data_IF_803885247085
#
_entry.id   IF_803885247085
#
_cell.length_a   1.000
_cell.length_b   1.000
_cell.length_c   1.000
_cell.angle_alpha   90.00
_cell.angle_beta   90.00
_cell.angle_gamma   90.00
#
_symmetry.space_group_name_H-M   'P 1'
#
loop_
_entity.id
_entity.type
_entity.pdbx_description
1 polymer ?
#
# COMPACT_ATOMS: atom_id res chain seq x y z
N UNK A 1 -19.90 9.09 74.71
CA UNK A 1 -19.60 10.83 74.54
C UNK A 1 -18.03 10.48 73.95
N UNK A 2 -18.31 11.08 72.67
CA UNK A 2 -17.22 11.96 72.24
C UNK A 2 -17.19 11.40 70.40
N UNK A 3 -17.77 12.71 69.53
CA UNK A 3 -17.68 12.08 68.24
C UNK A 3 -16.42 12.69 68.15
N UNK A 4 -16.19 12.82 66.81
CA UNK A 4 -14.90 13.88 66.13
C UNK A 4 -15.37 13.38 64.61
N UNK A 5 -15.62 14.46 63.89
CA UNK A 5 -15.88 14.67 62.57
C UNK A 5 -14.51 14.91 61.80
N UNK A 6 -14.54 14.30 60.55
CA UNK A 6 -13.49 14.57 59.98
C UNK A 6 -14.39 15.38 58.66
N UNK A 7 -14.16 16.71 58.48
CA UNK A 7 -14.40 17.58 57.27
C UNK A 7 -13.81 17.29 55.97
N UNK A 8 -14.54 16.87 55.20
CA UNK A 8 -13.90 16.99 53.75
C UNK A 8 -13.69 17.96 53.32
N UNK A 9 -13.06 18.93 52.53
CA UNK A 9 -12.71 20.38 52.48
C UNK A 9 -12.63 20.03 50.78
N UNK A 10 -13.43 21.26 50.20
CA UNK A 10 -13.78 21.23 48.94
C UNK A 10 -12.61 21.40 47.98
N UNK A 11 -11.89 20.29 46.91
CA UNK A 11 -10.91 20.58 45.60
C UNK A 11 -11.63 21.52 44.78
N UNK A 12 -10.70 22.62 44.76
CA UNK A 12 -10.90 23.53 43.97
C UNK A 12 -10.44 22.79 41.98
N UNK A 13 -10.87 23.52 41.56
CA UNK A 13 -10.41 22.57 39.84
C UNK A 13 -9.18 23.41 39.84
N UNK A 14 -8.38 22.78 39.41
CA UNK A 14 -7.35 23.37 38.72
C UNK A 14 -7.25 24.09 37.86
N UNK A 15 -7.30 25.49 37.43
CA UNK A 15 -7.52 26.37 36.36
C UNK A 15 -6.35 25.54 35.21
N UNK A 16 -6.03 25.44 34.16
CA UNK A 16 -4.99 25.24 33.28
C UNK A 16 -4.90 26.83 32.57
N UNK A 17 -3.48 26.99 32.64
CA UNK A 17 -2.64 28.10 32.07
C UNK A 17 -2.65 27.55 30.57
N UNK A 18 -2.77 28.82 29.60
CA UNK A 18 -2.81 28.32 28.52
C UNK A 18 -1.38 27.91 28.07
N UNK A 19 -0.83 27.44 27.93
CA UNK A 19 0.51 27.39 27.49
C UNK A 19 0.74 27.46 26.36
N UNK A 20 1.95 28.75 26.14
CA UNK A 20 2.21 29.18 24.77
C UNK A 20 2.81 28.55 23.73
N UNK A 21 1.78 28.78 22.97
CA UNK A 21 2.18 27.73 21.71
C UNK A 21 3.27 28.43 21.05
N UNK A 22 4.64 28.00 21.74
CA UNK A 22 5.73 28.08 21.09
C UNK A 22 5.93 26.55 19.53
N UNK A 23 5.84 27.42 18.40
CA UNK A 23 6.03 26.48 17.33
C UNK A 23 6.69 25.21 17.19
N UNK A 24 6.20 24.36 17.50
CA UNK A 24 7.00 23.20 17.82
C UNK A 24 7.74 22.60 16.35
N UNK A 25 8.63 22.33 16.11
CA UNK A 25 9.08 21.79 14.78
C UNK A 25 7.81 20.68 14.51
N UNK A 26 7.25 20.59 13.37
CA UNK A 26 6.42 19.13 13.08
C UNK A 26 7.28 18.25 12.85
N UNK A 27 6.90 17.11 14.03
CA UNK A 27 8.48 16.10 14.65
C UNK A 27 8.06 15.23 13.23
N UNK A 28 9.27 15.22 12.45
CA UNK A 28 9.48 13.74 11.84
C UNK A 28 8.86 12.68 12.01
N UNK A 29 7.72 12.09 10.97
CA UNK A 29 7.28 10.68 11.44
C UNK A 29 8.24 9.53 11.67
N UNK A 30 7.74 8.19 11.70
CA UNK A 30 8.89 7.19 12.12
C UNK A 30 9.62 6.61 10.51
N UNK A 31 8.41 6.77 9.88
CA UNK A 31 9.26 6.44 8.13
C UNK A 31 9.76 7.58 7.85
N UNK A 32 9.64 9.15 8.16
CA UNK A 32 10.80 9.97 7.77
C UNK A 32 11.88 9.32 8.60
N UNK A 33 12.06 9.19 9.83
CA UNK A 33 12.96 9.36 10.58
C UNK A 33 13.88 7.86 10.07
N UNK A 34 14.03 7.23 9.46
CA UNK A 34 14.28 5.74 8.85
C UNK A 34 15.56 6.45 7.56
N UNK A 35 15.10 7.38 7.06
CA UNK A 35 15.71 8.05 6.02
C UNK A 35 17.14 8.92 6.69
N UNK A 36 17.46 8.73 7.34
CA UNK A 36 18.70 8.54 8.09
C UNK A 36 19.67 7.61 8.31
N UNK A 37 19.10 6.15 7.87
CA UNK A 37 20.04 5.51 7.86
C UNK A 37 20.43 4.92 6.99
N UNK A 38 21.80 4.44 6.63
CA UNK A 38 22.73 3.77 5.68
C UNK A 38 22.43 3.41 4.37
N UNK A 39 20.76 2.66 4.57
CA UNK A 39 20.34 2.10 3.32
C UNK A 39 19.56 2.79 2.69
N UNK A 40 18.52 3.30 3.07
CA UNK A 40 17.80 4.44 2.49
C UNK A 40 18.40 5.48 1.60
N UNK A 41 19.69 6.01 2.55
CA UNK A 41 20.68 6.70 1.75
C UNK A 41 21.75 6.54 0.40
N UNK A 42 21.77 5.48 0.98
CA UNK A 42 22.54 4.69 -0.36
C UNK A 42 21.60 4.42 -1.45
N UNK A 43 20.26 4.13 -1.25
CA UNK A 43 19.58 3.46 -2.59
C UNK A 43 19.01 4.88 -2.73
N UNK A 44 18.69 5.66 -2.42
CA UNK A 44 18.49 7.16 -3.10
C UNK A 44 19.73 7.54 -4.04
N UNK A 45 21.08 7.87 -3.38
CA UNK A 45 22.46 7.84 -3.93
C UNK A 45 22.39 6.52 -5.46
N UNK A 46 22.27 5.71 -5.33
CA UNK A 46 22.75 4.78 -6.31
C UNK A 46 21.49 4.46 -7.70
N UNK A 47 20.46 4.82 -7.04
CA UNK A 47 19.32 4.72 -8.40
C UNK A 47 19.29 6.16 -8.67
N UNK A 48 19.61 7.46 -7.95
CA UNK A 48 19.72 9.02 -8.49
C UNK A 48 18.61 9.61 -8.38
N UNK A 49 17.62 9.28 -7.68
CA UNK A 49 16.36 9.66 -6.79
C UNK A 49 16.83 10.76 -5.39
N UNK A 50 18.44 10.91 -5.02
CA UNK A 50 18.47 11.81 -4.14
C UNK A 50 18.75 13.17 -4.80
N UNK A 51 18.20 13.64 -5.57
CA UNK A 51 18.73 14.98 -6.04
C UNK A 51 17.14 15.03 -6.41
N UNK A 52 16.02 14.46 -5.85
CA UNK A 52 14.65 15.03 -6.42
C UNK A 52 13.96 16.00 -4.93
N UNK A 53 14.11 15.42 -3.97
CA UNK A 53 13.66 15.93 -2.42
C UNK A 53 14.36 17.65 -2.66
N UNK A 54 15.95 17.97 -2.47
CA UNK A 54 16.11 19.25 -3.22
C UNK A 54 15.76 20.15 -3.97
N UNK A 55 15.17 19.75 -5.14
CA UNK A 55 14.31 20.31 -6.11
C UNK A 55 13.14 20.76 -5.87
N UNK A 56 12.68 19.85 -5.27
CA UNK A 56 11.39 20.38 -4.77
C UNK A 56 11.49 21.30 -3.67
N UNK A 57 12.21 20.93 -2.38
CA UNK A 57 12.39 21.83 -1.40
C UNK A 57 13.09 23.41 -2.11
N UNK A 58 13.68 23.46 -3.32
CA UNK A 58 13.73 24.89 -3.84
C UNK A 58 12.16 25.60 -4.38
N UNK A 59 11.88 24.75 -4.82
CA UNK A 59 10.34 24.64 -5.74
C UNK A 59 9.45 25.42 -4.77
N UNK A 60 9.45 24.68 -3.71
CA UNK A 60 8.74 25.04 -2.58
C UNK A 60 8.77 26.70 -1.86
N UNK A 61 9.75 26.50 -1.82
CA UNK A 61 10.63 28.14 -1.37
C UNK A 61 10.47 29.22 -2.57
N UNK A 62 10.09 28.71 -3.18
CA UNK A 62 10.00 29.69 -4.74
C UNK A 62 8.14 30.14 -4.78
N UNK A 63 7.49 29.29 -4.08
CA UNK A 63 5.89 29.05 -4.21
C UNK A 63 5.71 30.59 -2.87
N UNK A 64 4.64 31.41 -3.68
CA UNK A 64 4.13 32.62 -3.19
C UNK A 64 2.71 32.64 -2.56
N UNK A 65 2.20 31.48 -2.96
CA UNK A 65 0.60 31.33 -2.16
C UNK A 65 0.15 30.06 -2.48
N UNK A 66 -0.91 29.35 -1.92
CA UNK A 66 -0.79 28.23 -1.64
C UNK A 66 -1.10 27.27 -2.64
N UNK A 67 -2.41 27.99 -3.92
CA UNK A 67 -2.36 27.48 -5.51
C UNK A 67 -1.19 27.58 -5.78
N UNK A 68 0.10 27.95 -5.62
CA UNK A 68 1.10 27.56 -6.46
C UNK A 68 2.44 26.47 -5.48
N UNK A 69 2.27 26.50 -4.24
CA UNK A 69 2.43 25.50 -3.49
C UNK A 69 1.68 24.00 -3.85
N UNK A 70 0.65 24.02 -4.05
CA UNK A 70 -0.20 22.81 -4.29
C UNK A 70 -0.10 22.46 -5.58
N UNK A 71 0.19 23.35 -6.84
CA UNK A 71 0.92 23.04 -8.19
C UNK A 71 1.82 22.51 -8.10
N UNK A 72 2.94 23.02 -7.51
CA UNK A 72 4.23 22.58 -7.14
C UNK A 72 4.27 21.28 -6.34
N UNK A 73 3.33 20.89 -5.42
CA UNK A 73 3.36 19.51 -4.47
C UNK A 73 3.06 18.64 -5.50
N UNK A 74 1.93 18.43 -6.54
CA UNK A 74 1.23 17.75 -7.00
C UNK A 74 2.33 17.44 -8.19
N UNK A 75 2.92 18.32 -9.49
CA UNK A 75 3.59 18.37 -10.13
C UNK A 75 5.41 17.28 -9.89
N UNK A 76 5.65 18.00 -8.74
CA UNK A 76 7.04 17.07 -8.13
C UNK A 76 6.49 15.55 -7.66
N UNK A 77 5.20 15.62 -7.23
CA UNK A 77 5.10 14.01 -6.99
C UNK A 77 4.76 13.41 -7.48
N UNK A 78 3.87 13.78 -9.01
CA UNK A 78 3.14 12.53 -10.36
C UNK A 78 4.48 12.67 -10.50
N UNK A 79 5.68 13.35 -10.92
CA UNK A 79 6.90 13.55 -11.73
C UNK A 79 7.80 12.27 -11.52
N UNK A 80 7.72 12.33 -9.86
CA UNK A 80 8.56 10.95 -8.83
C UNK A 80 7.84 9.64 -9.45
N UNK A 81 6.60 9.78 -9.25
CA UNK A 81 5.71 8.50 -9.81
C UNK A 81 5.75 7.57 -11.45
N UNK A 82 5.39 8.80 -12.08
CA UNK A 82 6.65 9.11 -13.66
C UNK A 82 7.59 7.96 -14.00
N UNK A 83 8.70 9.03 -12.47
CA UNK A 83 10.53 8.86 -13.04
C UNK A 83 10.54 7.05 -12.83
N UNK A 84 9.64 6.88 -11.54
CA UNK A 84 9.98 5.27 -11.06
C UNK A 84 9.15 4.31 -12.05
N UNK A 85 8.00 4.92 -12.87
CA UNK A 85 7.38 3.51 -13.67
C UNK A 85 8.05 3.85 -14.92
N UNK A 86 8.79 4.93 -16.00
CA UNK A 86 9.87 4.93 -16.58
C UNK A 86 11.02 4.25 -16.31
N UNK A 87 11.62 4.55 -15.03
CA UNK A 87 12.71 3.53 -14.13
C UNK A 87 12.60 2.20 -14.71
N UNK A 88 11.64 1.48 -13.67
CA UNK A 88 11.10 -0.01 -13.69
C UNK A 88 10.76 -0.90 -15.18
N UNK A 89 10.37 0.27 -15.89
CA UNK A 89 9.85 -0.03 -17.34
C UNK A 89 10.87 0.19 -18.88
N UNK A 90 12.09 0.38 -18.30
CA UNK A 90 13.28 0.24 -19.26
C UNK A 90 13.36 1.92 -19.89
N UNK A 91 12.24 2.42 -19.39
CA UNK A 91 12.81 4.14 -20.11
C UNK A 91 13.17 5.15 -19.73
N UNK A 92 13.58 6.15 -20.65
CA UNK A 92 14.38 7.42 -19.73
C UNK A 92 15.91 6.85 -19.67
N UNK A 93 16.81 7.64 -19.55
CA UNK A 93 18.11 7.54 -18.85
C UNK A 93 18.36 6.61 -17.72
N UNK A 94 19.27 5.37 -17.77
CA UNK A 94 19.79 4.72 -16.92
C UNK A 94 20.54 5.46 -16.12
N UNK A 95 20.04 6.00 -14.46
CA UNK A 95 20.93 6.94 -13.78
C UNK A 95 20.90 5.86 -12.58
N UNK A 96 22.10 5.78 -12.08
CA UNK A 96 22.43 5.17 -11.02
C UNK A 96 23.05 3.51 -11.10
N UNK A 97 23.34 2.68 -10.67
CA UNK A 97 23.41 1.13 -10.62
C UNK A 97 22.67 0.28 -9.86
N UNK A 98 21.90 1.00 -9.43
CA UNK A 98 21.46 -0.13 -9.24
C UNK A 98 20.03 -0.72 -10.42
N UNK A 99 19.23 -2.10 -9.83
CA UNK A 99 18.53 -2.34 -11.17
C UNK A 99 17.52 -1.53 -11.36
N UNK A 100 16.75 -1.49 -12.46
CA UNK A 100 15.56 -0.45 -13.24
C UNK A 100 14.27 -0.82 -12.51
N UNK A 101 14.00 -2.45 -12.03
CA UNK A 101 12.53 -2.79 -11.42
C UNK A 101 12.43 -2.29 -9.87
N UNK A 102 13.34 -2.19 -9.19
CA UNK A 102 13.39 -1.44 -8.06
C UNK A 102 12.43 -0.50 -7.72
N UNK A 103 11.41 -1.09 -6.53
CA UNK A 103 10.48 0.34 -5.92
C UNK A 103 11.29 1.32 -4.58
N UNK A 104 12.08 0.26 -4.00
CA UNK A 104 12.43 1.22 -3.20
C UNK A 104 12.97 2.75 -3.25
N UNK A 105 13.70 2.85 -4.74
CA UNK A 105 13.86 4.44 -5.20
C UNK A 105 12.84 5.08 -5.17
N UNK A 106 11.18 4.71 -5.24
CA UNK A 106 9.87 5.14 -5.27
C UNK A 106 9.69 5.99 -3.86
N UNK A 107 9.39 5.03 -3.11
CA UNK A 107 9.08 5.23 -1.78
C UNK A 107 9.81 6.04 -0.83
N UNK A 108 11.29 5.73 -0.52
CA UNK A 108 12.32 6.43 0.33
C UNK A 108 12.22 8.13 -0.70
N UNK A 109 12.01 8.40 -1.70
CA UNK A 109 11.97 9.65 -2.04
C UNK A 109 11.19 10.29 -2.01
N UNK A 110 10.08 9.58 -2.07
CA UNK A 110 8.30 10.00 -1.47
C UNK A 110 8.60 10.54 -0.10
N UNK A 111 9.06 9.85 0.83
CA UNK A 111 9.48 10.14 2.47
C UNK A 111 10.19 11.20 2.35
N UNK A 112 10.88 11.41 1.56
CA UNK A 112 12.21 12.68 1.80
C UNK A 112 11.38 14.38 0.63
N UNK A 113 10.62 13.53 0.16
CA UNK A 113 9.85 14.99 -0.31
C UNK A 113 9.01 15.72 0.90
N UNK A 114 7.94 14.26 1.64
CA UNK A 114 7.17 14.74 2.75
C UNK A 114 8.12 15.41 3.47
N UNK A 115 9.15 14.77 4.07
CA UNK A 115 10.21 15.41 4.82
C UNK A 115 10.12 16.90 4.89
N UNK A 116 10.91 17.20 3.83
CA UNK A 116 10.72 18.85 2.97
C UNK A 116 9.53 19.49 3.20
N UNK A 117 8.67 18.67 2.88
CA UNK A 117 6.86 20.13 3.20
C UNK A 117 6.68 20.10 4.67
N UNK A 118 6.97 19.08 5.21
CA UNK A 118 6.93 19.02 6.62
C UNK A 118 8.18 20.15 7.56
N UNK A 119 8.67 20.36 6.63
CA UNK A 119 9.76 21.10 7.51
C UNK A 119 10.04 22.92 7.03
N UNK A 120 9.09 22.83 5.53
CA UNK A 120 8.80 24.13 4.72
C UNK A 120 8.11 24.50 5.42
N UNK A 121 8.39 26.00 6.22
CA UNK A 121 7.67 27.28 6.56
C UNK A 121 7.78 28.20 5.35
N UNK A 122 6.67 28.71 4.83
CA UNK A 122 6.05 29.52 3.29
C UNK A 122 6.68 30.74 4.06
N UNK A 123 6.17 31.57 3.30
CA UNK A 123 6.54 33.25 3.62
C UNK A 123 4.85 33.81 3.64
N UNK A 124 3.92 32.94 3.36
CA UNK A 124 2.51 33.63 3.36
C UNK A 124 1.68 32.73 4.07
N UNK A 125 0.44 33.27 4.97
CA UNK A 125 0.04 32.64 5.61
C UNK A 125 -0.71 30.91 5.52
N UNK A 126 -0.53 29.93 5.80
CA UNK A 126 -0.78 28.86 5.79
C UNK A 126 -1.48 27.83 6.78
N UNK A 127 -2.58 27.61 7.09
CA UNK A 127 -3.22 26.89 7.82
C UNK A 127 -2.71 25.38 7.76
N UNK A 128 -3.00 24.99 9.04
CA UNK A 128 -3.37 23.20 9.29
C UNK A 128 -3.83 22.39 8.42
N UNK A 129 -4.82 23.10 7.72
CA UNK A 129 -5.95 22.21 7.04
C UNK A 129 -5.24 22.42 5.64
N UNK A 130 -4.97 23.28 4.85
CA UNK A 130 -4.11 23.52 3.49
C UNK A 130 -3.19 22.92 3.89
N UNK A 131 -1.99 22.90 4.87
CA UNK A 131 -0.94 22.19 4.93
C UNK A 131 -1.30 20.25 5.14
N UNK A 132 -2.37 19.99 5.55
CA UNK A 132 -2.75 18.53 5.09
C UNK A 132 -3.22 18.18 3.97
N UNK A 133 -4.10 18.97 3.18
CA UNK A 133 -4.31 19.40 1.97
C UNK A 133 -3.03 18.53 0.96
N UNK A 134 -1.94 19.97 1.42
CA UNK A 134 -0.85 19.76 0.43
C UNK A 134 0.09 18.22 0.84
N UNK A 135 -0.03 17.72 1.91
CA UNK A 135 0.69 16.00 1.96
C UNK A 135 -0.24 14.95 1.33
N UNK A 136 -1.77 15.32 1.22
CA UNK A 136 -2.40 14.32 0.63
C UNK A 136 -1.99 14.24 -1.02
N UNK A 137 -2.05 15.81 -1.34
CA UNK A 137 -1.60 15.95 -2.65
C UNK A 137 -0.59 15.05 -2.89
N UNK A 138 0.64 14.98 -1.74
CA UNK A 138 2.03 14.67 -2.45
C UNK A 138 1.68 13.24 -2.17
N UNK A 139 0.95 12.42 -1.08
CA UNK A 139 0.56 11.10 -1.36
C UNK A 139 -0.06 10.63 -2.63
N UNK A 140 -1.27 10.95 -2.81
CA UNK A 140 -1.92 10.72 -4.29
C UNK A 140 -1.26 10.54 -5.16
N UNK A 141 -0.32 11.55 -5.42
CA UNK A 141 -0.15 11.74 -6.96
C UNK A 141 1.07 10.61 -6.71
N UNK A 142 1.90 11.00 -6.05
CA UNK A 142 3.23 10.02 -5.79
C UNK A 142 2.82 8.46 -5.96
N UNK A 143 2.24 8.20 -5.79
CA UNK A 143 1.46 6.82 -5.60
C UNK A 143 0.28 6.38 -6.70
N UNK A 144 0.46 6.99 -7.71
CA UNK A 144 -0.28 6.29 -9.33
C UNK A 144 -1.67 6.82 -9.48
N UNK A 145 -2.41 7.34 -7.98
CA UNK A 145 -3.64 7.47 -8.13
C UNK A 145 -4.26 8.82 -8.89
N UNK A 146 -3.53 10.06 -9.11
CA UNK A 146 -3.74 10.80 -10.34
C UNK A 146 -3.50 10.52 -11.66
N UNK A 147 -2.80 9.40 -11.62
CA UNK A 147 -2.55 8.80 -12.93
C UNK A 147 -2.90 7.86 -13.85
N UNK A 148 -4.00 7.21 -13.36
CA UNK A 148 -4.99 5.95 -14.09
C UNK A 148 -5.23 6.49 -15.33
N UNK A 149 -5.10 6.55 -16.27
CA UNK A 149 -5.20 6.41 -17.96
C UNK A 149 -5.74 5.51 -18.56
N UNK A 150 -7.51 5.23 -18.95
CA UNK A 150 -7.75 4.16 -19.36
C UNK A 150 -7.86 4.80 -21.23
N UNK A 151 -7.32 3.80 -22.16
CA UNK A 151 -7.74 4.18 -23.66
C UNK A 151 -9.27 3.96 -24.06
N UNK A 152 -9.63 3.89 -25.15
CA UNK A 152 -10.55 4.28 -25.40
C UNK A 152 -11.30 2.43 -25.82
N UNK A 153 -12.62 2.62 -25.76
CA UNK A 153 -13.37 1.28 -25.90
C UNK A 153 -13.23 -0.17 -26.20
N UNK A 154 -12.17 -0.25 -26.78
CA UNK A 154 -11.61 -1.51 -27.47
C UNK A 154 -10.96 -2.00 -26.49
N UNK A 155 -10.44 -1.81 -25.54
CA UNK A 155 -9.39 -2.09 -24.59
C UNK A 155 -9.61 -2.42 -23.39
N UNK A 156 -10.06 -3.43 -22.49
CA UNK A 156 -10.18 -3.67 -21.18
C UNK A 156 -9.29 -2.79 -20.24
N UNK A 157 -9.63 -2.95 -19.04
CA UNK A 157 -9.19 -2.07 -18.37
C UNK A 157 -9.23 -2.73 -16.64
N UNK A 158 -7.71 -2.48 -16.82
CA UNK A 158 -7.62 -3.89 -15.12
C UNK A 158 -6.61 -2.74 -14.29
N UNK A 159 -7.01 -2.34 -13.15
CA UNK A 159 -6.85 -2.10 -12.07
C UNK A 159 -5.44 -2.98 -11.25
N UNK A 160 -4.53 -3.06 -11.21
CA UNK A 160 -3.71 -3.62 -10.18
C UNK A 160 -2.99 -2.51 -8.75
N UNK A 161 -3.22 -3.03 -8.01
CA UNK A 161 -2.31 -2.45 -6.70
C UNK A 161 -1.60 -3.22 -5.84
N UNK A 162 -0.72 -2.31 -5.72
CA UNK A 162 0.71 -2.96 -4.74
C UNK A 162 0.96 -2.35 -3.24
N UNK A 163 1.81 -2.27 -2.26
CA UNK A 163 2.44 -1.87 -1.28
C UNK A 163 3.75 -1.08 -1.32
N UNK A 164 3.94 -0.29 -0.46
CA UNK A 164 4.85 0.07 0.07
C UNK A 164 6.06 -0.85 0.64
N UNK A 165 7.40 -0.74 0.92
CA UNK A 165 7.84 -1.48 1.73
C UNK A 165 7.49 -1.59 3.22
N UNK A 166 7.80 -2.20 3.93
CA UNK A 166 7.38 -2.69 5.47
C UNK A 166 8.15 -3.63 5.97
N UNK A 167 8.24 -3.69 7.28
CA UNK A 167 9.17 -4.18 8.38
C UNK A 167 10.66 -3.19 8.69
N UNK A 168 10.42 -2.54 8.13
CA UNK A 168 11.55 -1.69 7.91
C UNK A 168 12.73 -1.25 8.87
N UNK A 169 11.87 -1.37 10.61
CA UNK A 169 13.01 -2.10 11.44
C UNK A 169 13.55 -3.29 11.29
N UNK A 170 13.05 -3.74 10.85
CA UNK A 170 14.20 -5.56 10.98
C UNK A 170 14.95 -4.97 9.86
N UNK A 171 14.91 -4.85 8.72
CA UNK A 171 15.35 -4.30 7.57
C UNK A 171 15.49 -3.17 6.62
N UNK A 172 16.04 -2.08 6.79
CA UNK A 172 15.87 -0.67 5.41
C UNK A 172 16.23 -1.38 4.23
N UNK A 173 16.81 -2.14 4.13
CA UNK A 173 17.41 -2.30 2.29
C UNK A 173 16.16 -3.35 2.04
N UNK A 174 15.18 -4.06 2.21
CA UNK A 174 14.01 -4.35 1.69
C UNK A 174 12.98 -3.80 0.79
N UNK A 175 12.98 -4.80 -0.11
CA UNK A 175 11.82 -3.98 -0.96
C UNK A 175 10.44 -4.59 -1.21
N UNK A 176 9.15 -4.14 -1.75
CA UNK A 176 8.11 -4.99 -1.83
C UNK A 176 7.99 -5.12 -3.40
N UNK A 177 7.38 -6.69 -3.35
CA UNK A 177 7.41 -6.92 -4.68
C UNK A 177 6.24 -6.54 -5.46
N UNK A 178 5.54 -6.07 -4.49
CA UNK A 178 3.67 -5.60 -4.79
C UNK A 178 3.65 -4.70 -5.78
N UNK A 179 4.75 -3.39 -4.68
CA UNK A 179 4.85 -2.18 -5.36
C UNK A 179 5.91 -1.84 -6.22
N UNK A 180 6.80 -3.42 -6.75
CA UNK A 180 8.12 -3.80 -8.20
C UNK A 180 6.76 -3.72 -8.97
N UNK A 181 5.73 -4.74 -8.48
CA UNK A 181 4.68 -5.19 -10.01
C UNK A 181 3.67 -4.25 -10.14
N UNK A 182 3.84 -2.85 -9.62
CA UNK A 182 2.96 -1.88 -9.71
C UNK A 182 3.90 -1.07 -10.66
N UNK A 183 5.39 -0.92 -10.70
CA UNK A 183 5.93 0.40 -11.14
C UNK A 183 5.99 -1.11 -12.68
N UNK A 184 6.13 -2.18 -12.35
CA UNK A 184 6.68 -2.80 -14.03
C UNK A 184 5.47 -2.77 -15.00
N UNK A 185 4.15 -2.82 -14.34
CA UNK A 185 2.97 -2.84 -14.90
C UNK A 185 1.98 -1.23 -15.35
N UNK A 186 2.66 -0.71 -14.07
CA UNK A 186 1.68 0.48 -15.15
C UNK A 186 1.97 1.47 -16.06
N UNK A 187 0.81 1.20 -16.87
CA UNK A 187 0.43 1.60 -18.17
C UNK A 187 0.97 0.89 -19.13
N UNK A 188 0.71 -0.50 -18.97
CA UNK A 188 1.36 -1.47 -20.03
C UNK A 188 -0.01 -2.04 -20.71
N UNK A 189 0.38 -2.35 -21.70
CA UNK A 189 -1.08 -3.16 -22.65
C UNK A 189 0.05 -4.73 -22.73
N UNK A 190 -1.09 -5.56 -22.52
CA UNK A 190 -1.12 -7.02 -22.64
C UNK A 190 -2.15 -7.67 -23.38
N UNK A 191 -2.03 -8.44 -24.35
CA UNK A 191 -2.80 -8.64 -25.26
C UNK A 191 -3.08 -10.69 -24.92
N UNK A 192 -4.61 -10.59 -24.94
CA UNK A 192 -5.86 -11.42 -24.77
C UNK A 192 -6.16 -11.95 -25.90
N UNK A 193 -6.66 -13.06 -25.90
CA UNK A 193 -7.63 -13.63 -27.45
C UNK A 193 -8.73 -12.80 -27.61
N UNK A 194 -9.00 -11.59 -26.70
CA UNK A 194 -10.55 -11.10 -26.77
C UNK A 194 -10.24 -9.70 -27.49
N UNK A 195 -8.74 -9.54 -27.13
CA UNK A 195 -7.89 -7.91 -27.67
C UNK A 195 -7.21 -7.45 -26.59
N UNK A 196 -6.34 -6.04 -26.73
CA UNK A 196 -5.55 -5.27 -25.61
C UNK A 196 -6.44 -5.35 -24.70
N UNK A 197 -5.13 -5.33 -23.32
CA UNK A 197 -6.04 -5.02 -22.07
C UNK A 197 -5.09 -4.07 -21.62
N UNK A 198 -5.60 -2.84 -21.26
CA UNK A 198 -4.91 -1.74 -20.06
C UNK A 198 -4.72 -1.92 -18.91
N UNK A 199 -3.59 -2.18 -17.90
CA UNK A 199 -3.04 -2.10 -16.65
C UNK A 199 -2.69 -0.69 -16.10
N UNK A 200 -3.57 -0.24 -15.33
CA UNK A 200 -3.00 0.57 -14.83
C UNK A 200 -2.79 0.22 -13.08
N UNK A 201 -1.86 1.27 -12.18
CA UNK A 201 -1.62 0.66 -11.24
C UNK A 201 -1.45 1.91 -10.24
N UNK A 202 -1.36 1.37 -8.89
CA UNK A 202 -1.25 2.49 -7.51
C UNK A 202 -0.67 1.41 -6.40
N UNK A 203 0.32 2.66 -5.39
CA UNK A 203 0.60 1.49 -4.39
C UNK A 203 -0.08 2.35 -3.55
N UNK A 204 -0.46 1.52 -2.58
CA UNK A 204 -1.50 1.83 -1.25
C UNK A 204 -0.01 1.78 0.26
N UNK A 205 -0.11 2.97 1.39
CA UNK A 205 0.25 2.79 2.03
C UNK A 205 0.51 1.58 2.86
N UNK A 206 1.47 0.91 4.04
CA UNK A 206 1.17 0.43 4.68
C UNK A 206 1.11 0.68 6.55
N UNK A 207 -0.10 1.61 6.99
CA UNK A 207 -0.48 2.36 7.51
C UNK A 207 -1.60 2.47 8.18
N UNK A 208 -2.18 1.81 9.05
CA UNK A 208 -3.38 1.75 9.62
C UNK A 208 -4.55 3.27 9.71
N UNK A 209 -3.76 4.05 9.68
CA UNK A 209 -4.82 5.36 9.80
C UNK A 209 -5.16 5.62 8.37
N UNK A 210 -4.21 5.39 7.06
CA UNK A 210 -4.93 5.94 5.99
C UNK A 210 -6.63 5.13 5.83
N UNK A 211 -6.01 3.23 6.00
CA UNK A 211 -7.07 2.60 5.68
C UNK A 211 -8.59 2.82 6.94
N UNK A 212 -8.23 3.07 7.78
CA UNK A 212 -9.27 4.08 8.48
C UNK A 212 -9.77 4.80 8.18
N UNK A 213 -9.14 6.36 7.45
CA UNK A 213 -9.77 6.96 7.11
C UNK A 213 -9.96 6.87 5.50
N UNK A 214 -10.01 5.49 5.10
CA UNK A 214 -11.01 5.55 3.54
C UNK A 214 -10.28 5.63 2.71
N UNK A 215 -9.02 5.66 2.46
CA UNK A 215 -7.75 5.79 1.27
C UNK A 215 -8.12 4.62 0.35
N UNK A 216 -8.49 3.23 0.53
CA UNK A 216 -8.98 2.42 -0.52
C UNK A 216 -9.86 2.50 -1.25
N UNK A 217 -11.22 3.10 -0.27
CA UNK A 217 -12.52 3.43 -0.92
C UNK A 217 -12.44 4.51 -1.75
N UNK A 218 -11.80 5.71 -1.15
CA UNK A 218 -11.83 7.10 -1.94
C UNK A 218 -10.91 6.70 -2.97
N UNK A 219 -10.08 5.85 -3.00
CA UNK A 219 -8.99 5.49 -4.50
C UNK A 219 -9.64 4.57 -5.83
N UNK A 220 -10.49 3.41 -5.26
CA UNK A 220 -11.24 2.27 -5.65
C UNK A 220 -12.59 2.63 -6.22
N UNK A 221 -13.40 3.47 -5.68
CA UNK A 221 -15.03 3.72 -6.05
C UNK A 221 -15.43 4.40 -7.37
N UNK A 222 -14.19 5.12 -7.98
CA UNK A 222 -14.22 6.30 -9.26
C UNK A 222 -14.47 5.15 -10.56
N UNK A 223 -13.11 4.16 -10.09
CA UNK A 223 -12.43 3.09 -10.75
C UNK A 223 -13.59 1.79 -11.28
N UNK A 224 -13.96 1.44 -10.07
CA UNK A 224 -14.26 -0.31 -10.59
C UNK A 224 -15.23 -0.69 -10.87
N UNK A 225 -16.90 0.57 -11.09
CA UNK A 225 -17.56 0.70 -12.19
C UNK A 225 -16.97 1.17 -13.67
N UNK A 226 -16.13 0.92 -14.22
CA UNK A 226 -15.13 0.88 -15.14
C UNK A 226 -14.46 0.47 -15.91
N UNK A 227 -14.00 -0.70 -14.88
CA UNK A 227 -13.13 -2.08 -14.98
C UNK A 227 -13.63 -3.18 -15.64
N UNK A 228 -12.70 -4.11 -16.28
CA UNK A 228 -12.79 -5.39 -16.52
C UNK A 228 -12.16 -5.91 -15.71
N UNK A 229 -11.50 -5.57 -14.98
CA UNK A 229 -10.30 -6.94 -13.85
C UNK A 229 -10.35 -5.74 -12.96
N UNK A 230 -10.05 -5.87 -11.79
CA UNK A 230 -9.18 -5.50 -10.61
C UNK A 230 -8.17 -6.47 -9.96
N UNK A 231 -7.13 -6.35 -9.85
CA UNK A 231 -6.65 -7.29 -8.81
C UNK A 231 -5.50 -6.77 -7.53
N UNK A 232 -6.01 -6.69 -6.19
CA UNK A 232 -5.25 -6.40 -5.35
C UNK A 232 -3.52 -7.29 -4.92
N UNK A 233 -2.80 -6.59 -5.22
CA UNK A 233 -1.39 -7.41 -4.84
C UNK A 233 -1.00 -7.17 -3.77
N UNK A 234 -0.30 -8.26 -2.73
CA UNK A 234 0.74 -8.45 -1.25
C UNK A 234 1.99 -8.90 -1.63
N UNK A 235 2.76 -8.34 -0.74
CA UNK A 235 3.81 -9.50 -0.77
C UNK A 235 2.93 -10.56 0.55
N UNK A 236 3.18 -12.11 -0.21
CA UNK A 236 2.71 -13.05 0.78
C UNK A 236 4.09 -13.61 1.75
N UNK A 237 4.30 -15.54 1.37
CA UNK A 237 5.23 -16.13 2.32
C UNK A 237 6.14 -16.55 0.65
N UNK A 238 7.35 -17.42 1.34
CA UNK A 238 8.32 -17.69 0.19
C UNK A 238 7.86 -18.96 -0.83
N UNK A 239 8.19 -18.37 -1.87
CA UNK A 239 8.34 -19.07 -3.31
C UNK A 239 6.92 -19.64 -3.58
N UNK A 240 5.71 -19.09 -3.27
CA UNK A 240 4.59 -19.29 -4.01
C UNK A 240 3.77 -18.33 -4.19
N UNK A 241 2.72 -18.41 -4.93
CA UNK A 241 1.75 -17.44 -5.23
C UNK A 241 0.46 -18.09 -4.27
N UNK A 242 -0.42 -16.77 -3.93
CA UNK A 242 -1.43 -17.76 -3.25
C UNK A 242 -2.69 -17.02 -4.14
N UNK A 243 -3.36 -16.98 -4.34
CA UNK A 243 -4.89 -16.70 -4.87
C UNK A 243 -5.81 -16.42 -3.75
N UNK A 244 -6.03 -15.62 -2.91
CA UNK A 244 -7.27 -15.51 -1.84
C UNK A 244 -8.48 -15.62 -2.05
N UNK A 245 -8.96 -16.50 -1.78
CA UNK A 245 -10.38 -17.10 -1.67
C UNK A 245 -11.26 -16.47 -1.01
N UNK A 246 -11.25 -16.15 0.07
CA UNK A 246 -11.96 -15.25 1.28
C UNK A 246 -10.70 -14.35 1.70
N UNK A 247 -11.53 -12.95 1.97
CA UNK A 247 -10.81 -11.91 3.21
C UNK A 247 -11.66 -12.03 4.07
N UNK A 248 -11.82 -11.36 5.34
CA UNK A 248 -12.20 -11.45 6.41
C UNK A 248 -12.01 -9.77 7.24
N UNK A 249 -13.22 -9.31 8.18
CA UNK A 249 -13.44 -8.50 8.28
C UNK A 249 -12.57 -7.96 10.03
N UNK A 250 -11.98 -8.37 10.02
CA UNK A 250 -10.44 -8.52 11.02
C UNK A 250 -9.09 -7.81 10.24
N UNK A 251 -8.69 -7.04 11.24
CA UNK A 251 -7.73 -6.42 11.35
C UNK A 251 -6.76 -6.90 12.37
N UNK A 252 -5.15 -7.22 12.22
CA UNK A 252 -4.31 -7.18 13.57
C UNK A 252 -2.94 -7.60 13.23
N UNK A 253 -2.23 -8.16 13.87
CA UNK A 253 -0.83 -8.43 13.06
C UNK A 253 0.38 -7.90 13.80
N UNK A 254 0.56 -6.88 13.09
CA UNK A 254 1.79 -6.34 13.63
C UNK A 254 1.91 -4.95 13.46
N UNK A 255 2.78 -3.98 14.04
CA UNK A 255 2.82 -2.80 13.63
C UNK A 255 3.27 -2.53 12.45
N UNK A 256 2.52 -1.37 12.06
CA UNK A 256 2.50 -0.30 10.81
C UNK A 256 3.64 0.22 10.57
N UNK A 257 4.24 0.68 9.11
CA UNK A 257 5.19 1.82 8.55
C UNK A 257 5.21 3.06 9.97
N UNK A 258 4.44 3.01 10.52
CA UNK A 258 4.51 4.39 11.82
C UNK A 258 4.63 3.76 12.95
N UNK A 259 4.62 2.83 13.00
CA UNK A 259 5.14 1.49 14.65
C UNK A 259 3.31 1.69 15.59
N UNK A 260 2.27 1.72 14.63
CA UNK A 260 1.04 1.78 14.92
C UNK A 260 0.70 0.03 14.91
N UNK A 261 -0.29 -0.48 15.83
CA UNK A 261 -0.80 -1.47 16.09
C UNK A 261 -2.44 -1.32 15.83
N UNK A 262 -3.19 -1.93 15.33
CA UNK A 262 -4.83 -1.55 15.20
C UNK A 262 -5.32 -3.28 15.27
N UNK A 263 -5.75 -3.51 16.50
CA UNK A 263 -6.87 -5.09 16.51
C UNK A 263 -7.90 -5.08 16.63
N UNK A 264 -8.73 -5.66 15.69
CA UNK A 264 -10.38 -5.63 16.23
C UNK A 264 -10.80 -5.77 14.67
N UNK A 265 -12.12 -5.83 14.54
CA UNK A 265 -12.92 -5.31 13.34
C UNK A 265 -12.18 -4.58 12.55
N UNK A 266 -12.48 -4.75 11.09
CA UNK A 266 -12.29 -3.83 10.39
C UNK A 266 -13.17 -2.86 9.89
N UNK A 267 -13.06 -1.35 10.83
CA UNK A 267 -13.68 -0.19 10.37
C UNK A 267 -13.96 -0.02 9.07
N UNK A 268 -15.64 0.18 8.50
CA UNK A 268 -16.29 0.49 7.27
C UNK A 268 -17.02 1.63 7.44
N UNK A 269 -17.48 2.33 6.63
CA UNK A 269 -18.35 3.68 6.75
C UNK A 269 -20.06 3.34 7.00
N UNK A 270 -20.43 1.87 6.85
CA UNK A 270 -21.34 1.57 7.42
C UNK A 270 -21.26 -0.23 8.12
N UNK A 271 -21.23 0.00 9.33
CA UNK A 271 -20.45 -1.28 10.23
C UNK A 271 -21.87 -2.15 10.19
N UNK A 272 -23.05 -1.52 10.61
CA UNK A 272 -24.54 -2.31 10.56
C UNK A 272 -25.09 -3.10 9.53
N UNK A 273 -24.39 -3.18 7.89
CA UNK A 273 -24.53 -4.21 7.30
C UNK A 273 -23.29 -4.77 6.88
N UNK A 274 -22.35 -4.77 7.77
CA UNK A 274 -20.78 -5.11 7.10
C UNK A 274 -20.35 -6.84 7.52
N UNK A 275 -20.65 -7.79 6.32
CA UNK A 275 -20.26 -8.88 6.37
C UNK A 275 -18.98 -8.95 6.86
N UNK A 276 -18.73 -10.60 7.62
CA UNK A 276 -17.63 -11.16 8.07
C UNK A 276 -16.76 -11.48 7.17
N UNK A 277 -17.00 -12.09 6.14
CA UNK A 277 -16.30 -12.30 4.85
C UNK A 277 -16.83 -11.78 3.78
N UNK A 278 -15.82 -11.76 2.50
CA UNK A 278 -16.11 -11.45 1.11
C UNK A 278 -15.16 -12.23 0.61
N UNK A 279 -15.98 -12.65 -1.12
CA UNK A 279 -14.93 -13.62 -1.44
C UNK A 279 -14.22 -12.60 -2.91
N UNK A 280 -13.22 -13.70 -3.29
CA UNK A 280 -12.94 -13.44 -4.56
C UNK A 280 -14.23 -14.06 -5.68
N UNK A 281 -14.04 -13.19 -6.76
CA UNK A 281 -14.21 -13.05 -8.49
C UNK A 281 -13.32 -13.89 -9.30
N UNK A 282 -12.38 -13.54 -8.65
CA UNK A 282 -11.02 -14.04 -9.85
C UNK A 282 -10.88 -15.20 -10.16
N UNK A 283 -11.00 -15.72 -11.53
CA UNK A 283 -10.61 -16.92 -12.37
C UNK A 283 -9.57 -17.92 -11.41
N UNK A 284 -9.92 -18.15 -10.64
CA UNK A 284 -8.81 -18.75 -9.52
C UNK A 284 -8.13 -20.53 -10.14
N UNK A 285 -9.20 -21.09 -10.96
CA UNK A 285 -9.17 -22.15 -11.48
C UNK A 285 -8.19 -22.11 -12.49
N UNK A 286 -7.97 -21.12 -13.68
CA UNK A 286 -7.08 -20.59 -14.81
C UNK A 286 -6.27 -20.62 -14.11
N UNK A 287 -6.16 -19.46 -13.09
CA UNK A 287 -4.61 -18.89 -12.62
C UNK A 287 -4.01 -20.03 -11.62
N UNK A 288 -4.51 -21.24 -10.96
CA UNK A 288 -3.64 -22.26 -11.18
C UNK A 288 -3.20 -22.89 -11.87
N UNK A 289 -4.09 -23.56 -12.77
CA UNK A 289 -3.73 -24.04 -13.84
C UNK A 289 -2.69 -23.64 -14.89
N UNK A 290 -2.87 -22.39 -14.79
CA UNK A 290 -1.51 -22.05 -16.22
C UNK A 290 -0.39 -21.56 -15.97
N UNK A 291 0.18 -21.87 -16.67
CA UNK A 291 1.68 -21.79 -16.79
C UNK A 291 2.23 -20.32 -16.76
N UNK A 292 2.52 -19.65 -15.93
CA UNK A 292 2.31 -18.46 -15.59
C UNK A 292 3.82 -17.93 -14.98
N UNK A 293 4.56 -18.66 -14.76
CA UNK A 293 5.64 -19.01 -14.39
C UNK A 293 6.65 -19.90 -13.24
N UNK A 294 7.83 -19.26 -13.12
CA UNK A 294 8.54 -20.39 -12.24
C UNK A 294 7.83 -20.84 -10.96
N UNK A 295 6.95 -19.65 -10.44
CA UNK A 295 6.22 -20.13 -8.67
C UNK A 295 5.01 -20.77 -9.40
N UNK A 296 4.70 -21.95 -8.38
CA UNK A 296 3.65 -22.36 -7.92
C UNK A 296 2.62 -21.44 -7.87
N UNK A 297 1.30 -21.78 -8.27
CA UNK A 297 0.24 -20.67 -7.94
C UNK A 297 -1.11 -21.38 -6.99
N UNK A 298 -1.13 -21.32 -5.56
CA UNK A 298 -1.87 -21.64 -4.84
C UNK A 298 -3.34 -21.09 -5.01
N UNK A 299 -4.34 -22.07 -4.94
CA UNK A 299 -5.82 -21.61 -4.86
C UNK A 299 -6.11 -21.59 -2.99
N UNK A 300 -5.85 -20.39 -2.09
CA UNK A 300 -5.52 -20.46 -0.80
C UNK A 300 -7.02 -19.98 0.10
N UNK A 301 -7.47 -21.55 0.61
CA UNK A 301 -8.99 -21.23 0.74
C UNK A 301 -8.91 -21.13 2.21
N UNK A 302 -7.82 -21.52 2.98
CA UNK A 302 -7.39 -21.15 4.62
C UNK A 302 -8.33 -19.61 5.10
N UNK A 303 -8.57 -20.02 6.41
CA UNK A 303 -9.21 -19.19 7.26
C UNK A 303 -9.17 -18.94 8.19
N UNK A 304 -8.69 -18.20 9.25
CA UNK A 304 -9.65 -18.80 10.89
C UNK A 304 -10.47 -17.65 11.23
N UNK A 305 -11.35 -18.19 11.98
CA UNK A 305 -12.82 -18.05 12.32
C UNK A 305 -13.04 -18.26 14.21
N UNK A 306 -13.80 -17.69 14.01
CA UNK A 306 -14.78 -17.83 15.69
C UNK A 306 -16.33 -18.70 15.13
N UNK A 307 -16.20 -20.09 15.31
CA UNK A 307 -17.45 -20.50 14.46
C UNK A 307 -18.70 -19.95 15.75
N UNK A 308 -19.66 -19.98 14.23
CA UNK A 308 -20.72 -19.57 15.16
C UNK A 308 -21.34 -20.18 16.81
N UNK A 309 -21.65 -19.51 17.62
CA UNK A 309 -22.07 -19.88 18.99
C UNK A 309 -20.63 -20.20 19.87
N UNK A 310 -19.36 -20.20 18.84
CA UNK A 310 -18.10 -20.43 19.76
C UNK A 310 -17.03 -19.18 20.28
N UNK A 311 -16.42 -19.60 21.17
CA UNK A 311 -15.22 -18.27 21.71
C UNK A 311 -14.01 -17.95 21.16
N UNK A 312 -13.45 -19.22 20.84
CA UNK A 312 -12.15 -19.44 20.11
C UNK A 312 -11.90 -19.64 18.87
N UNK A 313 -11.05 -18.96 18.69
CA UNK A 313 -10.57 -18.66 16.90
C UNK A 313 -10.30 -20.46 16.34
N UNK A 314 -10.27 -20.47 15.62
CA UNK A 314 -9.87 -21.83 15.09
C UNK A 314 -9.23 -21.78 13.58
N UNK A 315 -8.75 -22.64 12.84
CA UNK A 315 -8.29 -22.57 11.49
C UNK A 315 -9.10 -23.70 10.57
N UNK A 316 -9.64 -23.20 10.10
CA UNK A 316 -10.32 -23.83 8.74
C UNK A 316 -9.86 -23.99 7.14
N UNK A 317 -9.32 -25.14 6.84
CA UNK A 317 -8.55 -25.15 5.11
C UNK A 317 -9.45 -25.00 4.63
N UNK A 318 -10.99 -24.76 4.21
CA UNK A 318 -11.64 -25.04 3.37
C UNK A 318 -12.57 -23.98 3.44
N UNK A 319 -12.57 -22.76 4.09
CA UNK A 319 -12.75 -21.48 4.13
C UNK A 319 -13.83 -21.60 5.56
N UNK A 320 -14.56 -20.24 5.23
CA UNK A 320 -15.35 -20.09 6.88
C UNK A 320 -17.02 -20.66 6.67
N UNK A 321 -17.26 -21.15 7.80
CA UNK A 321 -18.59 -21.86 8.11
C UNK A 321 -19.51 -20.82 8.39
N UNK A 322 -20.57 -20.96 8.24
CA UNK A 322 -22.03 -20.14 8.19
C UNK A 322 -22.20 -19.37 9.52
N UNK A 323 -22.42 -18.14 9.36
CA UNK A 323 -22.79 -17.52 10.91
C UNK A 323 -21.16 -16.77 11.44
N UNK A 324 -20.05 -17.43 10.85
CA UNK A 324 -18.87 -17.30 12.24
C UNK A 324 -18.69 -15.63 12.07
N UNK A 325 -17.49 -15.60 12.31
CA UNK A 325 -16.99 -14.58 13.30
C UNK A 325 -15.88 -14.70 12.29
N UNK A 326 -15.05 -13.22 11.47
CA UNK A 326 -13.42 -13.25 11.14
C UNK A 326 -12.73 -13.17 12.09
N UNK A 327 -11.32 -13.61 11.83
CA UNK A 327 -9.82 -13.29 12.58
C UNK A 327 -8.67 -13.30 12.04
N UNK A 328 -8.94 -13.88 10.72
CA UNK A 328 -7.94 -13.81 9.77
C UNK A 328 -8.78 -14.45 7.95
N UNK A 329 -8.62 -13.92 7.29
CA UNK A 329 -8.58 -14.41 5.68
C UNK A 329 -7.76 -15.03 5.32
N UNK A 330 -7.53 -15.19 4.03
CA UNK A 330 -6.77 -16.24 3.30
C UNK A 330 -5.17 -15.96 3.90
N UNK A 331 -5.53 -14.06 3.22
CA UNK A 331 -3.98 -13.39 3.24
C UNK A 331 -3.46 -12.88 4.77
N UNK A 332 -4.37 -13.33 5.83
CA UNK A 332 -3.82 -13.23 7.36
C UNK A 332 -4.65 -12.46 7.97
N UNK A 333 -4.64 -11.75 8.79
CA UNK A 333 -5.07 -9.96 9.23
C UNK A 333 -4.67 -8.91 9.33
N UNK A 334 -3.36 -8.85 8.62
CA UNK A 334 -2.38 -7.22 8.06
C UNK A 334 -3.49 -6.70 7.15
N UNK A 335 -2.80 -5.77 6.66
CA UNK A 335 -3.38 -4.93 5.83
C UNK A 335 -3.05 -5.22 4.94
N UNK A 336 -2.72 -6.68 4.31
CA UNK A 336 -2.99 -7.12 3.22
C UNK A 336 -4.58 -7.61 2.57
N UNK A 337 -4.91 -8.67 4.27
CA UNK A 337 -6.73 -8.89 4.28
C UNK A 337 -7.44 -7.86 3.89
N UNK A 338 -6.86 -6.45 4.83
CA UNK A 338 -7.78 -5.24 4.89
C UNK A 338 -7.82 -4.56 3.68
N UNK A 339 -6.82 -4.32 2.52
CA UNK A 339 -7.39 -4.03 1.50
C UNK A 339 -7.97 -4.95 0.66
N UNK A 340 -7.87 -6.28 0.86
CA UNK A 340 -8.31 -7.64 -0.33
C UNK A 340 -9.57 -7.23 0.26
N UNK A 341 -10.58 -7.36 1.69
CA UNK A 341 -11.60 -7.39 2.31
C UNK A 341 -12.33 -5.78 1.64
N UNK A 342 -11.69 -5.00 1.53
CA UNK A 342 -12.27 -3.56 1.55
C UNK A 342 -12.55 -3.34 -0.14
N UNK A 343 -11.56 -3.84 -0.96
CA UNK A 343 -11.72 -3.73 -2.40
C UNK A 343 -13.27 -4.74 -2.57
N UNK A 344 -13.35 -5.79 -2.69
CA UNK A 344 -14.27 -6.96 -2.34
C UNK A 344 -15.90 -6.03 -2.18
N UNK A 345 -15.53 -6.04 -0.73
CA UNK A 345 -16.76 -5.35 -0.09
C UNK A 345 -17.18 -3.58 -1.11
N UNK A 346 -16.72 -3.62 -1.51
CA UNK A 346 -16.71 -2.18 -2.32
C UNK A 346 -17.04 -2.74 -3.65
N UNK A 347 -16.86 -3.28 -4.49
CA UNK A 347 -17.38 -4.22 -5.62
C UNK A 347 -18.57 -4.99 -4.72
N UNK A 348 -19.01 -5.44 -4.02
CA UNK A 348 -20.28 -5.95 -3.79
C UNK A 348 -21.07 -4.71 -3.13
N UNK A 349 -20.79 -3.60 -2.19
CA UNK A 349 -21.54 -2.64 -2.30
C UNK A 349 -22.19 -1.90 -3.51
N UNK A 350 -21.09 -1.46 -4.56
CA UNK A 350 -21.27 -1.13 -5.67
C UNK A 350 -22.30 -1.87 -6.34
N UNK A 351 -22.78 -3.14 -6.31
CA UNK A 351 -23.37 -4.17 -7.16
C UNK A 351 -22.72 -4.76 -8.52
N UNK A 352 -21.78 -4.77 -8.07
CA UNK A 352 -20.99 -5.34 -9.42
C UNK A 352 -20.00 -7.04 -9.30
N UNK A 353 -20.75 -7.89 -8.99
CA UNK A 353 -20.91 -9.40 -8.42
C UNK A 353 -20.17 -9.67 -9.75
N UNK A 354 -20.78 -9.01 -10.64
CA UNK A 354 -19.41 -9.61 -12.01
C UNK A 354 -18.43 -9.53 -12.44
N UNK A 355 -17.80 -8.07 -11.63
CA UNK A 355 -16.45 -7.77 -11.57
C UNK A 355 -15.46 -8.71 -11.65
N UNK A 356 -14.58 -9.06 -11.95
CA UNK A 356 -13.49 -9.83 -11.79
C UNK A 356 -12.25 -9.03 -11.11
N UNK A 357 -12.42 -10.20 -9.25
CA UNK A 357 -12.11 -9.00 -8.49
C UNK A 357 -11.58 -10.08 -7.04
N UNK A 358 -10.13 -9.54 -6.91
CA UNK A 358 -9.85 -10.17 -5.52
C UNK A 358 -8.38 -9.76 -5.40
N UNK A 359 -8.19 -11.52 -4.46
CA UNK A 359 -6.55 -10.69 -3.69
C UNK A 359 -5.44 -11.64 -4.72
N UNK A 360 -4.57 -11.44 -4.66
CA UNK A 360 -3.23 -11.96 -5.09
C UNK A 360 -1.90 -12.13 -3.92
N UNK A 361 -1.44 -13.04 -3.12
CA UNK A 361 -0.54 -12.68 -2.70
C UNK A 361 0.90 -13.44 -3.52
N UNK A 362 2.34 -12.24 -3.30
CA UNK A 362 3.32 -12.55 -4.09
C UNK A 362 3.95 -13.71 -3.50
N UNK A 363 5.35 -14.42 -4.21
CA UNK A 363 6.18 -14.50 -3.34
C UNK A 363 6.91 -13.62 -2.56
N UNK A 364 7.80 -13.69 -1.49
CA UNK A 364 8.79 -12.61 -0.63
C UNK A 364 9.76 -12.21 -1.44
N UNK A 365 10.31 -11.40 -1.23
CA UNK A 365 12.06 -10.89 -2.07
C UNK A 365 12.68 -11.83 -0.81
N UNK A 366 13.75 -12.04 -1.40
CA UNK A 366 14.75 -13.13 -0.51
C UNK A 366 15.97 -12.30 -1.50
N UNK A 367 17.40 -12.06 -0.11
CA UNK A 367 18.41 -11.80 -0.60
C UNK A 367 19.31 -13.07 -0.68
N UNK A 368 20.12 -13.12 -1.45
CA UNK A 368 21.32 -14.12 -1.46
C UNK A 368 21.50 -14.52 0.03
N UNK A 369 21.85 -16.11 -0.21
CA UNK A 369 22.40 -16.55 1.67
C UNK A 369 23.26 -15.69 2.11
N UNK A 370 23.97 -15.37 1.83
CA UNK A 370 25.99 -14.21 1.87
C UNK A 370 25.38 -13.31 2.56
N UNK A 371 24.23 -12.63 1.75
CA UNK A 371 23.51 -11.07 2.15
C UNK A 371 22.15 -11.15 3.23
N UNK A 372 22.07 -12.09 3.83
CA UNK A 372 20.89 -11.79 4.69
C UNK A 372 21.17 -11.34 5.98
N UNK A 373 22.40 -10.71 6.75
CA UNK A 373 22.91 -10.00 7.42
C UNK A 373 22.45 -8.75 7.10
N UNK A 374 21.24 -7.72 8.01
CA UNK A 374 20.86 -6.20 7.68
C UNK A 374 22.19 -5.21 8.26
N UNK A 375 23.19 -5.71 8.98
CA UNK A 375 23.89 -4.92 9.46
C UNK A 375 25.15 -4.87 8.35
N UNK A 376 25.79 -6.07 7.82
CA UNK A 376 26.79 -6.43 7.24
C UNK A 376 26.53 -6.16 5.65
N UNK A 377 25.37 -6.73 5.36
CA UNK A 377 25.13 -7.09 4.15
C UNK A 377 24.52 -6.04 3.50
N UNK A 378 24.89 -5.61 1.82
CA UNK A 378 24.89 -5.02 0.66
C UNK A 378 22.99 -4.77 0.03
N UNK A 379 23.09 -3.67 -0.20
CA UNK A 379 21.63 -3.10 -0.32
C UNK A 379 20.87 -4.19 -1.29
N UNK A 380 22.01 -4.62 -2.49
CA UNK A 380 21.27 -5.19 -3.34
C UNK A 380 22.37 -6.57 -4.08
N UNK A 381 21.44 -7.90 -4.28
CA UNK A 381 22.59 -9.15 -4.55
C UNK A 381 22.00 -9.55 -6.06
N UNK A 382 22.63 -10.69 -6.44
CA UNK A 382 22.05 -11.02 -7.98
C UNK A 382 20.69 -12.04 -7.97
N UNK A 383 20.37 -12.56 -6.58
CA UNK A 383 19.34 -13.32 -6.15
C UNK A 383 18.35 -12.40 -5.93
N UNK A 384 18.36 -12.23 -5.31
CA UNK A 384 17.03 -10.88 -5.04
C UNK A 384 16.70 -9.77 -6.22
N UNK A 385 17.75 -9.65 -7.09
CA UNK A 385 17.38 -9.09 -8.77
C UNK A 385 16.80 -10.06 -9.27
N UNK A 386 17.33 -11.49 -9.46
CA UNK A 386 16.38 -12.62 -10.21
C UNK A 386 15.13 -12.84 -9.30
N UNK A 387 14.84 -12.89 -7.97
CA UNK A 387 13.88 -12.87 -6.94
C UNK A 387 12.39 -11.84 -7.51
N UNK A 388 12.80 -10.74 -7.82
CA UNK A 388 11.89 -9.71 -7.72
C UNK A 388 11.49 -10.13 -9.22
N UNK A 389 12.72 -9.89 -10.27
CA UNK A 389 12.27 -10.08 -12.22
C UNK A 389 11.24 -11.07 -12.18
N UNK A 390 11.42 -12.10 -11.70
CA UNK A 390 11.19 -13.34 -11.93
C UNK A 390 9.31 -13.69 -11.43
N UNK A 391 9.34 -12.67 -10.45
CA UNK A 391 7.95 -12.01 -9.40
C UNK A 391 7.18 -10.91 -10.40
N UNK A 392 7.67 -10.09 -10.36
CA UNK A 392 7.14 -9.13 -11.38
C UNK A 392 6.34 -9.58 -12.57
N UNK A 393 7.58 -10.44 -13.60
CA UNK A 393 7.14 -11.20 -14.90
C UNK A 393 5.91 -11.98 -14.91
N UNK A 394 5.61 -12.86 -13.69
CA UNK A 394 4.58 -13.68 -12.78
C UNK A 394 3.35 -12.91 -12.79
N UNK A 395 3.81 -12.07 -12.25
CA UNK A 395 2.29 -11.01 -11.54
C UNK A 395 1.63 -10.75 -12.99
N UNK A 396 2.93 -10.38 -13.95
CA UNK A 396 1.99 -9.70 -15.42
C UNK A 396 1.20 -11.06 -16.01
N UNK A 397 1.94 -12.23 -16.21
CA UNK A 397 0.97 -13.37 -16.43
C UNK A 397 -0.07 -13.98 -15.67
N UNK A 398 -0.19 -13.59 -15.16
CA UNK A 398 -1.46 -13.88 -13.60
C UNK A 398 -2.59 -12.99 -13.94
N UNK A 399 -2.21 -11.70 -14.18
CA UNK A 399 -3.03 -10.86 -14.55
C UNK A 399 -3.70 -10.89 -16.21
N UNK A 400 -2.71 -11.69 -17.17
CA UNK A 400 -2.75 -11.42 -18.62
C UNK A 400 -3.65 -13.04 -18.17
N UNK A 401 -3.83 -13.39 -17.27
CA UNK A 401 -4.37 -14.68 -17.38
C UNK A 401 -6.34 -14.51 -16.96
N UNK A 402 -5.85 -13.85 -16.38
CA UNK A 402 -6.87 -13.14 -15.48
C UNK A 402 -8.24 -12.54 -16.78
N UNK A 403 -7.86 -11.76 -17.03
CA UNK A 403 -7.99 -10.62 -17.74
C UNK A 403 -8.84 -11.34 -19.18
N UNK A 404 -8.27 -12.51 -19.80
CA UNK A 404 -8.34 -13.50 -20.85
C UNK A 404 -9.70 -13.93 -20.19
N UNK A 405 -10.12 -14.28 -19.15
CA UNK A 405 -11.30 -14.95 -18.63
C UNK A 405 -12.12 -13.84 -17.93
N UNK A 406 -11.92 -12.78 -18.17
CA UNK A 406 -13.10 -11.47 -17.76
C UNK A 406 -13.76 -11.52 -18.98
N UNK A 407 -14.74 -12.65 -19.63
CA UNK A 407 -15.42 -11.93 -20.14
C UNK A 407 -17.08 -12.55 -20.68
#
# INVERSE_FOLDING_TARGET
MALLLVLAGPALPASASPADAARTPTATTVEEQRLDRAAPREILRRSGFDALAPRFARALRGSDGYAQAERTVTRHASALWRRAVDRAQGRGPATGDLSRGDDRPLYWARLALSRELHAWTPRFALTGEQRRALHTALETSSRGQDDIRFPGHRVKRVLVTGFDPFTLDRDTRIGNPSGASALGLDGTLVRTAEGPARIETVVFPVRWTDFAEGTVERVLARQLPHLDLFTTVSQGRQGRFDVERTNGAWRGGFPDNENAASTGTVPVADPASQPQWTTTTLPYRQLTEAETGRFPVYDNTEVTEIPAGGTQPVTRPDGPTPGSAARAGGGGDYLSNEIAYRATLLRDRLGLPKLPGGHLHTPVLQFGAENTNPQTGTVTDPDFERNRAGIVSQVRELVRTAVGEAG
#
